data_IF_655219592003
#
_entry.id   IF_655219592003
#
_cell.length_a   1.000
_cell.length_b   1.000
_cell.length_c   1.000
_cell.angle_alpha   90.00
_cell.angle_beta   90.00
_cell.angle_gamma   90.00
#
_symmetry.space_group_name_H-M   'P 1'
#
loop_
_entity.id
_entity.type
_entity.pdbx_description
1 polymer ?
#
# COMPACT_ATOMS: atom_id res chain seq x y z
N UNK A 1 -44.30 0.06 11.90
CA UNK A 1 -43.37 -1.08 11.97
C UNK A 1 -42.52 -1.92 11.46
N UNK A 2 -43.32 -2.00 10.10
CA UNK A 2 -42.22 -2.48 8.98
C UNK A 2 -41.35 -1.54 8.69
N UNK A 3 -42.03 -0.18 8.01
CA UNK A 3 -40.79 0.57 8.40
C UNK A 3 -39.59 0.67 8.86
N UNK A 4 -39.84 0.78 10.17
CA UNK A 4 -38.34 0.52 10.80
C UNK A 4 -37.78 -0.61 10.72
N UNK A 5 -38.62 -2.12 10.50
CA UNK A 5 -37.43 -3.04 9.87
C UNK A 5 -36.40 -3.16 8.87
N UNK A 6 -37.21 -2.48 8.14
CA UNK A 6 -36.67 -2.00 6.29
C UNK A 6 -35.56 -1.64 6.42
N UNK A 7 -35.79 0.06 7.43
CA UNK A 7 -34.64 0.70 7.67
C UNK A 7 -33.66 0.52 8.22
N UNK A 8 -33.42 -0.16 9.55
CA UNK A 8 -32.67 -1.24 9.98
C UNK A 8 -31.94 -2.07 9.22
N UNK A 9 -32.52 -2.85 8.15
CA UNK A 9 -31.65 -3.72 7.33
C UNK A 9 -30.60 -2.77 6.12
N UNK A 10 -31.70 -1.89 6.10
CA UNK A 10 -31.05 -0.78 4.64
C UNK A 10 -29.83 -0.34 5.36
N UNK A 11 -29.79 -0.18 6.77
CA UNK A 11 -28.64 0.87 7.07
C UNK A 11 -27.38 -0.20 7.68
N UNK A 12 -27.68 -1.80 7.70
CA UNK A 12 -26.64 -2.76 8.26
C UNK A 12 -26.42 -3.06 6.63
N UNK A 13 -27.09 -2.98 5.54
CA UNK A 13 -26.38 -3.32 4.04
C UNK A 13 -25.86 -2.15 3.92
N UNK A 14 -25.46 -0.79 3.99
CA UNK A 14 -25.27 0.33 3.85
C UNK A 14 -23.80 0.10 4.76
N UNK A 15 -23.65 -0.10 5.88
CA UNK A 15 -22.37 -0.42 6.78
C UNK A 15 -21.44 -1.57 6.29
N UNK A 16 -21.79 -2.50 5.65
CA UNK A 16 -21.25 -3.69 4.84
C UNK A 16 -20.84 -2.84 3.24
N UNK A 17 -21.34 -2.41 2.74
CA UNK A 17 -20.70 -1.67 1.14
C UNK A 17 -20.22 -0.49 1.64
N UNK A 18 -20.35 -0.07 2.51
CA UNK A 18 -18.61 1.01 3.08
C UNK A 18 -17.68 0.46 3.44
N UNK A 19 -17.86 -1.02 4.16
CA UNK A 19 -16.80 -1.65 4.74
C UNK A 19 -15.55 -2.40 3.44
N UNK A 20 -16.51 -2.42 2.68
CA UNK A 20 -16.09 -3.64 1.60
C UNK A 20 -15.49 -2.41 0.20
N UNK A 21 -16.55 -1.05 0.35
CA UNK A 21 -15.33 -0.06 -0.52
C UNK A 21 -14.52 0.64 0.09
N UNK A 22 -14.16 0.35 1.36
CA UNK A 22 -12.79 1.07 1.74
C UNK A 22 -11.40 0.43 1.91
N UNK A 23 -11.99 -1.23 1.29
CA UNK A 23 -10.95 -2.16 1.23
C UNK A 23 -10.41 -1.70 -0.56
N UNK A 24 -11.66 -1.88 -1.61
CA UNK A 24 -11.61 -2.10 -3.11
C UNK A 24 -10.95 -0.52 -3.74
N UNK A 25 -11.65 0.33 -2.75
CA UNK A 25 -11.01 1.94 -3.20
C UNK A 25 -9.54 2.14 -4.00
N UNK A 26 -8.47 1.66 -3.16
CA UNK A 26 -7.26 1.85 -3.49
C UNK A 26 -6.42 0.50 -4.05
N UNK A 27 -7.06 -0.32 -3.97
CA UNK A 27 -6.70 -1.87 -4.77
C UNK A 27 -6.08 -1.66 -6.35
N UNK A 28 -6.51 -0.86 -6.98
CA UNK A 28 -5.96 -0.44 -8.24
C UNK A 28 -4.42 0.41 -8.30
N UNK A 29 -4.91 1.02 -7.15
CA UNK A 29 -3.34 2.29 -6.99
C UNK A 29 -2.01 0.91 -6.06
N UNK A 30 -2.71 0.54 -5.21
CA UNK A 30 -2.39 -0.63 -4.57
C UNK A 30 -0.95 -1.57 -5.16
N UNK A 31 -1.94 -2.07 -5.96
CA UNK A 31 -1.44 -3.10 -7.22
C UNK A 31 -0.41 -2.68 -8.04
N UNK A 32 -0.71 -1.65 -8.44
CA UNK A 32 0.42 -0.59 -9.09
C UNK A 32 1.54 -0.27 -8.60
N UNK A 33 1.43 -0.14 -7.47
CA UNK A 33 2.52 0.46 -6.99
C UNK A 33 3.54 -0.94 -6.74
N UNK A 34 3.13 -2.10 -6.23
CA UNK A 34 3.52 -3.27 -5.82
C UNK A 34 4.46 -3.89 -7.36
N UNK A 35 3.42 -3.56 -8.38
CA UNK A 35 4.15 -4.31 -9.65
C UNK A 35 5.34 -3.16 -10.09
N UNK A 36 5.18 -2.24 -9.82
CA UNK A 36 6.52 -0.97 -9.89
C UNK A 36 7.18 -1.67 -8.96
N UNK A 37 7.24 -1.75 -7.96
CA UNK A 37 8.00 -1.75 -6.79
C UNK A 37 8.98 -3.44 -7.21
N UNK A 38 8.20 -4.46 -7.72
CA UNK A 38 8.58 -5.75 -8.50
C UNK A 38 9.75 -5.40 -9.45
N UNK A 39 9.39 -4.84 -10.18
CA UNK A 39 10.11 -4.75 -11.50
C UNK A 39 11.35 -3.62 -10.67
N UNK A 40 11.61 -2.45 -10.08
CA UNK A 40 12.37 -2.26 -9.55
C UNK A 40 13.65 -3.36 -8.36
N UNK A 41 12.79 -4.01 -7.56
CA UNK A 41 13.63 -5.29 -6.86
C UNK A 41 14.55 -5.92 -7.88
N UNK A 42 13.38 -6.63 -8.45
CA UNK A 42 14.19 -7.24 -9.90
C UNK A 42 15.58 -6.68 -10.19
N UNK A 43 15.27 -5.39 -10.76
CA UNK A 43 16.60 -4.64 -11.45
C UNK A 43 17.62 -4.75 -10.37
N UNK A 44 17.23 -4.17 -8.92
CA UNK A 44 18.44 -4.14 -8.12
C UNK A 44 19.41 -5.14 -7.89
N UNK A 45 18.09 -6.12 -7.72
CA UNK A 45 18.66 -7.78 -7.59
C UNK A 45 19.84 -8.74 -8.80
N UNK A 46 19.79 -7.99 -10.21
CA UNK A 46 20.41 -8.31 -11.26
C UNK A 46 21.57 -7.55 -11.19
N UNK A 47 21.38 -6.10 -10.74
CA UNK A 47 22.41 -5.28 -11.48
C UNK A 47 23.78 -5.54 -10.13
N UNK A 48 23.03 -5.45 -8.80
CA UNK A 48 24.10 -5.64 -7.53
C UNK A 48 24.32 -7.39 -7.31
N UNK A 49 23.65 -7.72 -7.77
CA UNK A 49 23.79 -9.53 -7.15
C UNK A 49 24.77 -9.75 -5.93
N UNK A 50 24.11 -8.93 -5.02
CA UNK A 50 24.44 -8.99 -3.40
C UNK A 50 23.46 -9.84 -2.73
N UNK A 51 23.02 -9.36 -1.27
CA UNK A 51 22.04 -9.40 -0.28
C UNK A 51 20.55 -9.32 -0.70
N UNK A 52 20.10 -8.75 -2.01
CA UNK A 52 19.14 -8.16 -2.04
C UNK A 52 18.02 -9.19 -2.55
N UNK A 53 16.66 -9.02 -1.97
CA UNK A 53 16.07 -10.37 -2.17
C UNK A 53 15.78 -10.31 -3.60
N UNK A 54 15.73 -11.29 -3.95
CA UNK A 54 15.28 -11.35 -5.77
C UNK A 54 13.75 -10.54 -6.27
N UNK A 55 12.78 -11.20 -5.42
CA UNK A 55 11.44 -11.10 -5.63
C UNK A 55 10.67 -10.08 -4.53
N UNK A 56 10.27 -8.53 -4.90
CA UNK A 56 9.18 -8.34 -3.84
C UNK A 56 7.97 -9.01 -3.90
N UNK A 57 7.34 -9.38 -2.88
CA UNK A 57 5.98 -10.28 -2.43
C UNK A 57 5.31 -8.60 -1.54
N UNK A 58 3.87 -8.59 -2.12
CA UNK A 58 2.72 -7.89 -1.34
C UNK A 58 3.05 -8.44 0.14
N UNK A 59 2.87 -9.81 0.55
CA UNK A 59 2.68 -10.56 1.24
C UNK A 59 3.50 -10.01 2.37
N UNK A 60 4.75 -9.79 2.47
CA UNK A 60 6.01 -9.40 2.85
C UNK A 60 5.95 -8.13 3.53
N UNK A 61 5.21 -7.22 2.81
CA UNK A 61 5.25 -5.68 2.40
C UNK A 61 4.18 -5.07 3.61
N UNK A 62 4.36 -4.19 4.50
CA UNK A 62 3.36 -2.94 5.13
C UNK A 62 2.89 -2.00 3.65
N UNK A 63 1.63 -1.79 3.61
CA UNK A 63 1.32 -1.29 2.69
C UNK A 63 0.31 0.24 3.27
N UNK A 64 0.71 1.33 2.89
CA UNK A 64 -0.05 2.69 3.69
C UNK A 64 -0.45 3.64 2.74
N UNK A 65 -1.51 4.26 2.47
CA UNK A 65 -2.20 4.81 1.47
C UNK A 65 -2.59 6.35 2.13
N UNK A 66 -2.26 7.48 1.71
CA UNK A 66 -2.22 8.60 2.11
C UNK A 66 -2.87 9.43 1.19
N UNK A 67 -3.83 10.35 1.87
CA UNK A 67 -4.11 12.02 1.31
C UNK A 67 -4.88 11.15 0.21
N UNK A 68 -6.32 10.20 0.07
CA UNK A 68 -6.94 9.61 -0.65
C UNK A 68 -6.60 9.21 -1.52
N UNK A 69 -5.39 9.00 -2.08
CA UNK A 69 -4.89 7.59 -2.76
C UNK A 69 -3.75 8.49 -3.37
N UNK A 70 -3.45 9.47 -2.83
CA UNK A 70 -2.72 10.71 -3.95
C UNK A 70 -0.83 9.79 -3.78
N UNK A 71 -0.73 9.16 -2.54
CA UNK A 71 0.82 8.12 -1.97
C UNK A 71 0.17 6.89 -1.46
N UNK A 72 1.19 6.11 -2.20
CA UNK A 72 0.98 5.12 -1.59
C UNK A 72 2.48 4.44 -1.54
N UNK A 73 2.87 4.44 0.13
CA UNK A 73 4.25 4.07 1.09
C UNK A 73 4.17 2.03 0.74
N UNK A 74 5.07 1.66 0.52
CA UNK A 74 5.67 0.33 0.51
C UNK A 74 6.76 0.28 1.61
N UNK A 75 6.66 -0.81 2.58
CA UNK A 75 7.57 -0.67 3.37
C UNK A 75 8.40 -2.22 3.36
N UNK A 76 8.81 -2.71 3.23
CA UNK A 76 9.77 -3.64 3.48
C UNK A 76 11.27 -3.82 3.72
N UNK A 77 11.75 -4.95 3.59
CA UNK A 77 12.88 -5.36 4.26
C UNK A 77 13.83 -6.20 2.47
N UNK A 78 14.65 -5.16 1.85
CA UNK A 78 15.14 -5.62 0.95
C UNK A 78 16.22 -6.25 0.74
N UNK A 79 16.79 -6.33 1.82
CA UNK A 79 18.42 -7.33 1.89
C UNK A 79 18.03 -8.38 2.81
N UNK A 80 18.37 -9.57 2.52
CA UNK A 80 18.31 -10.93 3.22
C UNK A 80 18.60 -10.54 4.63
N UNK A 81 20.21 -10.53 4.57
CA UNK A 81 21.02 -10.47 5.91
C UNK A 81 20.89 -9.68 6.91
N UNK A 82 19.89 -8.51 6.04
CA UNK A 82 19.58 -6.90 7.56
C UNK A 82 17.59 -6.72 7.21
N UNK A 83 17.86 -6.60 8.87
CA UNK A 83 16.31 -6.34 8.95
C UNK A 83 15.95 -5.02 9.05
N UNK A 84 16.45 -4.27 8.50
CA UNK A 84 16.23 -2.87 8.15
C UNK A 84 15.15 -2.85 7.36
N UNK A 85 14.19 -1.76 7.59
CA UNK A 85 12.79 -1.81 6.63
C UNK A 85 13.54 -0.46 5.85
N UNK A 86 13.05 -0.55 4.59
CA UNK A 86 13.16 0.24 3.94
C UNK A 86 11.35 0.61 3.49
N UNK A 87 11.69 2.56 2.87
CA UNK A 87 10.18 2.95 2.93
C UNK A 87 10.17 3.63 1.57
N UNK A 88 9.21 3.13 0.49
CA UNK A 88 9.48 3.84 -0.53
C UNK A 88 7.79 4.03 -1.20
N UNK A 89 8.01 5.08 -1.64
CA UNK A 89 6.77 6.25 -1.96
C UNK A 89 6.25 6.15 -3.37
N UNK A 90 5.33 6.21 -4.02
CA UNK A 90 4.61 6.49 -5.06
C UNK A 90 3.55 7.48 -5.22
N UNK A 91 3.93 8.53 -5.70
CA UNK A 91 3.05 9.65 -6.45
C UNK A 91 1.97 8.82 -7.30
N UNK A 92 0.51 9.42 -7.11
CA UNK A 92 -0.63 9.26 -8.14
C UNK A 92 -0.96 10.32 -8.94
N UNK A 93 -1.29 10.22 -10.24
CA UNK A 93 -1.97 11.90 -10.59
C UNK A 93 -3.02 10.90 -11.23
N UNK A 94 -3.78 10.92 -11.04
CA UNK A 94 -5.15 10.22 -11.56
C UNK A 94 -4.84 8.75 -11.44
N UNK A 95 -4.70 7.77 -12.80
CA UNK A 95 -4.37 6.31 -12.63
C UNK A 95 -2.34 5.98 -13.17
N UNK A 96 -2.01 7.15 -13.44
CA UNK A 96 -0.66 7.37 -13.56
C UNK A 96 0.39 7.26 -12.25
N UNK A 97 1.20 6.42 -11.92
CA UNK A 97 2.26 6.37 -10.86
C UNK A 97 3.36 6.73 -10.80
N UNK A 98 4.34 7.30 -9.95
CA UNK A 98 5.49 7.63 -10.36
C UNK A 98 6.28 7.63 -9.12
N UNK A 99 7.27 6.77 -9.08
CA UNK A 99 8.48 6.71 -8.07
C UNK A 99 9.24 8.17 -7.27
N UNK A 100 9.01 8.26 -6.17
CA UNK A 100 9.09 9.45 -5.51
C UNK A 100 10.69 9.09 -4.69
N UNK A 101 11.86 9.36 -6.14
CA UNK A 101 12.96 9.15 -5.65
C UNK A 101 13.36 10.15 -4.17
N UNK A 102 13.73 11.47 -3.77
CA UNK A 102 14.31 12.51 -2.84
C UNK A 102 13.18 12.53 -2.00
N UNK A 103 12.62 11.52 -1.43
CA UNK A 103 11.09 11.57 -0.40
C UNK A 103 11.25 10.99 0.56
N UNK A 104 11.43 11.38 1.83
CA UNK A 104 11.36 10.88 3.10
C UNK A 104 10.21 10.32 3.28
N UNK A 105 10.47 8.88 2.88
CA UNK A 105 9.36 8.24 3.13
C UNK A 105 9.22 7.35 4.29
N UNK A 106 9.93 7.40 4.96
CA UNK A 106 10.27 7.01 6.33
C UNK A 106 9.37 8.53 7.53
N UNK A 107 9.76 9.63 7.17
CA UNK A 107 9.41 10.08 7.93
C UNK A 107 7.75 10.88 7.78
N UNK A 108 7.18 10.72 6.46
CA UNK A 108 5.77 11.30 5.92
C UNK A 108 5.25 10.00 6.74
N UNK A 109 5.42 8.78 6.73
CA UNK A 109 4.95 7.42 7.18
C UNK A 109 4.82 7.70 9.23
N UNK A 110 5.70 8.58 9.72
CA UNK A 110 5.66 8.57 10.79
C UNK A 110 4.70 9.69 11.60
N UNK A 111 4.61 11.13 10.56
CA UNK A 111 4.24 11.97 10.97
C UNK A 111 2.53 12.11 10.30
N UNK A 112 2.21 11.46 9.75
CA UNK A 112 0.85 11.03 9.09
C UNK A 112 0.30 10.08 8.99
N UNK A 113 -0.82 9.82 9.37
CA UNK A 113 -2.23 8.53 9.68
C UNK A 113 -2.80 8.32 7.96
N UNK A 114 -2.56 7.13 7.48
CA UNK A 114 -3.23 6.42 6.45
C UNK A 114 -4.22 6.72 6.29
N UNK A 115 -5.11 6.63 5.11
CA UNK A 115 -6.24 6.53 4.53
C UNK A 115 -6.48 5.21 4.79
N UNK A 116 -5.80 4.14 4.30
CA UNK A 116 -6.19 2.85 4.58
C UNK A 116 -4.47 2.24 4.74
N UNK A 117 -4.24 1.04 5.29
CA UNK A 117 -3.28 0.21 5.61
C UNK A 117 -3.42 -1.13 5.54
N UNK A 118 -2.25 -1.88 4.75
CA UNK A 118 -2.18 -3.19 5.71
C UNK A 118 -0.82 -3.24 6.06
N UNK A 119 -0.70 -4.14 7.31
CA UNK A 119 0.55 -4.66 7.96
C UNK A 119 0.56 -6.52 7.49
N UNK A 120 1.58 -6.54 7.03
CA UNK A 120 1.90 -7.88 6.06
C UNK A 120 3.31 -8.38 7.09
N UNK A 121 4.37 -7.57 6.89
CA UNK A 121 5.44 -7.81 7.85
C UNK A 121 5.65 -8.65 8.94
N UNK A 122 6.26 -9.45 9.05
CA UNK A 122 6.61 -9.93 10.06
C UNK A 122 7.69 -9.63 11.15
#
# INVERSE_FOLDING_TARGET
MNILKKFVVMISVLTLVLFGCSSGKYTDKIDKAVKLQEKKQTKIAKRDAGDEVKHFDKKDANIYVYDKGKYVILAYKPLSDDEEVHYYTYEFKGKKAKYKENFNSKGYYQEHDPDYKEENMR
#
